data_IF_487970840348
#
_entry.id   IF_487970840348
#
_cell.length_a   1.000
_cell.length_b   1.000
_cell.length_c   1.000
_cell.angle_alpha   90.00
_cell.angle_beta   90.00
_cell.angle_gamma   90.00
#
_symmetry.space_group_name_H-M   'P 1'
#
loop_
_entity.id
_entity.type
_entity.pdbx_description
1 polymer ?
#
# COMPACT_ATOMS: atom_id res chain seq x y z
N UNK A 1 -7.04 -9.44 51.05
CA UNK A 1 -6.36 -9.14 50.02
C UNK A 1 -6.58 -8.24 48.69
N UNK A 2 -6.07 -7.49 48.30
CA UNK A 2 -5.89 -6.48 47.54
C UNK A 2 -6.90 -5.69 46.72
N UNK A 3 -6.61 -4.29 47.20
CA UNK A 3 -7.17 -2.81 47.13
C UNK A 3 -6.22 -2.72 45.65
N UNK A 4 -7.05 -2.04 44.29
CA UNK A 4 -6.35 -0.76 43.70
C UNK A 4 -7.55 -0.58 42.95
N UNK A 5 -7.55 0.49 42.79
CA UNK A 5 -8.87 1.01 41.62
C UNK A 5 -7.80 1.85 40.33
N UNK A 6 -8.30 1.97 39.43
CA UNK A 6 -8.33 3.07 38.02
C UNK A 6 -9.07 2.96 36.91
N UNK A 7 -9.59 4.29 36.68
CA UNK A 7 -10.30 4.61 35.72
C UNK A 7 -9.11 4.95 34.65
N UNK A 8 -9.75 4.48 33.54
CA UNK A 8 -9.45 4.87 32.01
C UNK A 8 -10.00 5.09 30.77
N UNK A 9 -10.48 6.17 30.98
CA UNK A 9 -11.10 6.74 29.62
C UNK A 9 -10.09 7.22 28.64
N UNK A 10 -10.29 6.40 27.38
CA UNK A 10 -9.84 6.61 26.17
C UNK A 10 -10.61 7.77 25.57
N UNK A 11 -10.09 9.24 25.62
CA UNK A 11 -10.43 10.11 24.67
C UNK A 11 -10.23 9.98 23.26
N UNK A 12 -10.98 10.22 22.47
CA UNK A 12 -10.42 10.66 20.86
C UNK A 12 -10.03 11.85 20.65
N UNK A 13 -9.04 11.88 20.36
CA UNK A 13 -7.91 13.13 20.15
C UNK A 13 -7.27 13.04 18.34
N UNK A 14 -8.29 13.58 17.54
CA UNK A 14 -7.87 14.04 16.18
C UNK A 14 -6.42 14.58 16.39
N UNK A 15 -5.48 14.46 16.35
CA UNK A 15 -4.18 15.67 15.94
C UNK A 15 -4.83 16.41 15.08
N UNK A 16 -4.53 17.81 15.12
CA UNK A 16 -4.44 18.87 13.80
C UNK A 16 -2.96 18.90 13.49
N UNK A 17 -2.57 19.48 12.05
CA UNK A 17 -1.95 19.35 11.51
C UNK A 17 -0.85 20.36 12.46
N UNK A 18 0.37 20.47 12.94
CA UNK A 18 1.33 21.09 13.24
C UNK A 18 2.76 20.30 12.68
N UNK A 19 3.52 21.32 11.92
CA UNK A 19 4.80 21.16 11.78
C UNK A 19 5.61 21.13 12.84
N UNK A 20 6.11 19.27 13.29
CA UNK A 20 7.42 19.18 13.64
C UNK A 20 7.79 17.98 13.76
N UNK A 21 9.07 17.61 13.51
CA UNK A 21 9.59 16.18 12.77
C UNK A 21 9.73 15.29 13.91
N UNK A 22 8.45 14.79 14.37
CA UNK A 22 8.26 13.59 14.68
C UNK A 22 8.62 12.39 13.97
N UNK A 23 9.09 11.56 13.75
CA UNK A 23 9.31 10.17 13.28
C UNK A 23 8.49 9.71 13.60
N UNK A 24 7.49 8.65 12.74
CA UNK A 24 6.53 7.75 13.42
C UNK A 24 7.15 7.12 14.46
N UNK A 25 6.45 6.44 16.29
CA UNK A 25 7.22 5.50 16.53
C UNK A 25 7.21 3.87 16.30
N UNK A 26 6.65 3.59 14.91
CA UNK A 26 6.71 2.34 13.96
C UNK A 26 8.02 2.60 13.20
N UNK A 27 8.66 1.73 12.91
CA UNK A 27 9.41 1.74 11.53
C UNK A 27 8.66 1.80 10.63
N UNK A 28 8.66 2.39 9.88
CA UNK A 28 8.24 2.73 8.29
C UNK A 28 9.42 2.40 7.57
N UNK A 29 8.62 1.35 7.37
CA UNK A 29 10.28 0.55 6.48
C UNK A 29 10.31 1.47 4.70
N UNK A 30 10.90 1.88 4.75
CA UNK A 30 11.28 2.65 3.12
C UNK A 30 12.42 1.52 2.79
N UNK A 31 11.91 0.54 3.15
CA UNK A 31 12.51 -0.71 2.32
C UNK A 31 12.48 0.37 0.75
N UNK A 32 13.14 0.87 0.05
CA UNK A 32 13.34 1.25 -1.54
C UNK A 32 13.41 -0.49 -2.13
N UNK A 33 14.37 -0.54 -1.98
CA UNK A 33 14.17 -2.14 -2.58
C UNK A 33 13.19 -3.28 -2.95
N UNK A 34 12.33 -3.25 -1.38
CA UNK A 34 10.84 -3.68 -1.58
C UNK A 34 9.90 -2.75 -2.83
N UNK A 35 9.81 -1.52 -2.41
CA UNK A 35 9.23 -0.95 -3.34
C UNK A 35 9.88 -0.89 -4.98
N UNK A 36 10.80 -0.67 -5.07
CA UNK A 36 11.40 -1.13 -6.52
C UNK A 36 11.05 -3.03 -7.05
N UNK A 37 10.98 -3.43 -6.24
CA UNK A 37 10.48 -5.04 -6.81
C UNK A 37 9.45 -4.63 -6.94
N UNK A 38 8.56 -4.54 -6.03
CA UNK A 38 7.05 -4.28 -6.10
C UNK A 38 6.87 -3.56 -7.45
N UNK A 39 7.08 -2.43 -8.05
CA UNK A 39 7.19 -1.75 -9.13
C UNK A 39 7.29 -2.76 -10.12
N UNK A 40 8.55 -2.98 -10.44
CA UNK A 40 9.41 -4.68 -11.54
C UNK A 40 8.25 -5.24 -11.51
N UNK A 41 7.68 -5.86 -10.65
CA UNK A 41 6.49 -6.89 -10.27
C UNK A 41 5.33 -6.97 -11.09
N UNK A 42 4.10 -5.65 -10.64
CA UNK A 42 3.22 -5.16 -11.77
C UNK A 42 3.78 -4.61 -12.82
N UNK A 43 4.92 -3.94 -13.49
CA UNK A 43 5.32 -3.96 -14.83
C UNK A 43 5.06 -5.25 -15.54
N UNK A 44 5.58 -6.25 -14.57
CA UNK A 44 5.62 -7.62 -15.64
C UNK A 44 4.48 -8.52 -16.01
N UNK A 45 3.19 -8.18 -14.68
CA UNK A 45 2.25 -8.58 -14.77
C UNK A 45 1.08 -7.94 -15.81
N UNK A 46 1.58 -6.81 -15.33
CA UNK A 46 0.38 -5.41 -16.81
C UNK A 46 0.95 -6.16 -18.01
N UNK A 47 1.99 -6.47 -18.43
CA UNK A 47 2.58 -6.63 -19.65
C UNK A 47 2.33 -8.53 -19.98
N UNK A 48 2.56 -9.17 -19.43
CA UNK A 48 1.68 -10.49 -19.61
C UNK A 48 0.26 -10.68 -19.63
N UNK A 49 -0.38 -9.64 -19.10
CA UNK A 49 -2.16 -9.62 -19.10
C UNK A 49 -2.62 -8.91 -20.52
N UNK A 50 -1.59 -7.72 -21.24
CA UNK A 50 -1.85 -6.80 -22.35
C UNK A 50 -1.12 -8.34 -23.19
N UNK A 51 -0.26 -8.76 -23.21
CA UNK A 51 0.34 -9.61 -24.65
C UNK A 51 -0.96 -10.94 -24.05
N UNK A 52 -1.54 -11.60 -23.20
CA UNK A 52 -2.57 -12.76 -23.15
C UNK A 52 -3.78 -11.32 -23.47
N UNK A 53 -4.13 -10.69 -23.74
CA UNK A 53 -5.56 -10.30 -24.47
C UNK A 53 -5.14 -9.68 -25.94
N UNK A 54 -4.11 -9.58 -26.46
CA UNK A 54 -3.46 -9.53 -27.57
C UNK A 54 -3.59 -10.95 -28.54
N UNK A 55 -2.98 -11.54 -27.92
CA UNK A 55 -3.05 -13.25 -28.26
C UNK A 55 -4.78 -14.02 -28.25
N UNK A 56 -5.61 -12.96 -27.85
CA UNK A 56 -6.97 -13.50 -27.76
C UNK A 56 -7.44 -15.02 -26.85
N UNK A 57 -6.42 -14.90 -25.89
CA UNK A 57 -5.94 -16.29 -24.93
C UNK A 57 -7.09 -15.69 -23.80
N UNK A 58 -8.38 -16.71 -23.52
CA UNK A 58 -9.11 -17.10 -22.81
C UNK A 58 -9.13 -16.67 -21.15
N UNK A 59 -7.66 -17.19 -20.72
CA UNK A 59 -7.77 -16.39 -19.50
C UNK A 59 -7.23 -14.89 -19.08
N UNK A 60 -7.33 -14.03 -20.22
CA UNK A 60 -7.38 -12.54 -20.06
C UNK A 60 -8.22 -11.99 -19.41
N UNK A 61 -7.73 -10.91 -18.51
CA UNK A 61 -9.08 -10.35 -17.70
C UNK A 61 -8.70 -9.15 -17.58
N UNK A 62 -9.64 -8.24 -18.13
CA UNK A 62 -9.81 -6.85 -18.66
C UNK A 62 -9.52 -6.17 -16.94
N UNK A 63 -10.34 -6.66 -15.75
CA UNK A 63 -10.62 -5.94 -14.88
C UNK A 63 -8.96 -5.96 -13.92
N UNK A 64 -8.61 -7.29 -14.35
CA UNK A 64 -6.91 -7.62 -13.69
C UNK A 64 -6.08 -6.52 -14.79
N UNK A 65 -6.35 -6.32 -15.56
CA UNK A 65 -5.65 -5.38 -16.42
C UNK A 65 -5.50 -4.16 -15.81
N UNK A 66 -6.87 -3.62 -16.01
CA UNK A 66 -7.27 -2.38 -15.09
C UNK A 66 -6.39 -2.19 -14.11
N UNK A 67 -6.79 -3.04 -12.85
CA UNK A 67 -6.53 -3.32 -11.49
C UNK A 67 -4.74 -2.96 -11.38
N UNK A 68 -4.18 -3.53 -11.88
CA UNK A 68 -2.87 -3.82 -12.66
C UNK A 68 -2.17 -2.51 -12.85
N UNK A 69 -2.80 -1.95 -13.68
CA UNK A 69 -2.49 -0.29 -14.74
C UNK A 69 -2.81 0.95 -13.48
N UNK A 70 -3.87 0.77 -12.57
CA UNK A 70 -4.09 1.65 -11.50
C UNK A 70 -3.23 1.25 -10.38
N UNK A 71 -2.51 0.15 -10.31
CA UNK A 71 -1.80 0.17 -9.39
C UNK A 71 -0.51 0.33 -9.35
N UNK A 72 0.14 0.22 -10.87
CA UNK A 72 1.40 0.55 -11.43
C UNK A 72 1.15 2.46 -11.19
N UNK A 73 0.70 2.89 -11.62
CA UNK A 73 0.37 4.31 -11.18
C UNK A 73 0.29 4.97 -10.02
N UNK A 74 -0.45 4.25 -9.15
CA UNK A 74 -0.37 4.55 -7.96
C UNK A 74 1.31 4.45 -6.92
N UNK A 75 1.70 3.40 -7.25
CA UNK A 75 3.01 3.13 -7.61
C UNK A 75 4.59 3.81 -8.03
N UNK A 76 3.93 4.30 -8.59
CA UNK A 76 5.15 5.77 -9.82
C UNK A 76 4.80 6.56 -9.15
N UNK A 77 3.38 7.25 -8.26
CA UNK A 77 3.46 8.15 -7.19
C UNK A 77 3.79 8.51 -5.95
N UNK A 78 4.73 7.31 -5.56
CA UNK A 78 5.44 7.08 -3.93
C UNK A 78 6.70 7.45 -4.51
#
# INVERSE_FOLDING_TARGET
>A
MHQTPDGIRITSATPAHGTGGETPPWPVPADRTKLQAMRAKVSRLLERERLRGLAGHWSYDFNRHVALRQLRDRLAAQ
#
